data_IF_680136524009
#
_entry.id   IF_680136524009
#
_cell.length_a   1.000
_cell.length_b   1.000
_cell.length_c   1.000
_cell.angle_alpha   90.00
_cell.angle_beta   90.00
_cell.angle_gamma   90.00
#
_symmetry.space_group_name_H-M   'P 1'
#
loop_
_entity.id
_entity.type
_entity.pdbx_description
1 polymer ?
#
# COMPACT_ATOMS: atom_id res chain seq x y z
N UNK A 1 98.26 7.84 7.31
CA UNK A 1 99.64 7.96 6.53
C UNK A 1 99.76 8.87 5.15
N UNK A 2 99.20 10.06 5.33
CA UNK A 2 98.62 11.43 3.67
C UNK A 2 99.95 12.78 3.87
N UNK A 3 100.89 11.99 4.57
CA UNK A 3 102.54 13.53 4.82
C UNK A 3 103.00 13.06 3.03
N UNK A 4 103.59 11.97 2.43
CA UNK A 4 104.08 11.81 1.17
C UNK A 4 103.52 12.90 0.36
N UNK A 5 102.49 12.75 0.18
CA UNK A 5 101.62 13.09 -1.26
C UNK A 5 101.67 14.67 -1.13
N UNK A 6 101.58 15.21 0.03
CA UNK A 6 101.09 16.46 0.19
C UNK A 6 102.79 17.25 0.67
N UNK A 7 103.57 16.90 0.73
CA UNK A 7 104.92 17.27 0.97
C UNK A 7 105.32 17.38 -0.38
N UNK A 8 104.79 16.46 -1.57
CA UNK A 8 105.85 16.58 -2.48
C UNK A 8 104.80 17.70 -3.57
N UNK A 9 103.62 17.92 -3.57
CA UNK A 9 102.82 19.06 -3.54
C UNK A 9 103.31 20.56 -3.57
N UNK A 10 103.57 20.57 -1.84
CA UNK A 10 104.39 21.52 -1.15
C UNK A 10 105.54 21.76 -1.97
N UNK A 11 106.64 20.66 -2.25
CA UNK A 11 107.92 20.69 -2.65
C UNK A 11 108.03 21.55 -3.84
N UNK A 12 106.89 21.40 -5.36
CA UNK A 12 106.45 22.05 -5.91
C UNK A 12 106.29 23.73 -6.04
N UNK A 13 105.27 23.84 -4.81
CA UNK A 13 104.97 24.90 -4.30
C UNK A 13 105.93 25.82 -3.82
N UNK A 14 107.00 25.21 -3.63
CA UNK A 14 108.16 25.75 -2.51
C UNK A 14 109.01 26.65 -3.84
N UNK A 15 108.68 25.79 -4.83
CA UNK A 15 110.01 26.44 -6.55
C UNK A 15 109.49 26.73 -7.32
N UNK A 16 108.00 27.06 -6.38
CA UNK A 16 106.82 28.44 -7.57
C UNK A 16 106.90 27.62 -9.10
N UNK A 17 106.39 26.06 -9.29
CA UNK A 17 106.29 25.30 -10.17
C UNK A 17 105.60 24.41 -10.59
N UNK A 18 104.34 24.15 -11.58
CA UNK A 18 103.55 23.23 -11.20
C UNK A 18 103.66 22.05 -11.33
N UNK A 19 102.70 21.02 -11.02
CA UNK A 19 103.35 19.71 -10.51
C UNK A 19 103.61 19.15 -11.96
N UNK A 20 103.57 19.09 -13.27
CA UNK A 20 103.88 19.05 -14.22
C UNK A 20 105.17 19.58 -14.77
N UNK A 21 106.26 20.15 -14.00
CA UNK A 21 107.44 20.82 -14.36
C UNK A 21 108.35 19.87 -14.67
N UNK A 22 108.92 19.79 -15.44
CA UNK A 22 110.20 18.76 -16.04
C UNK A 22 111.26 18.55 -15.41
N UNK A 23 111.93 18.02 -15.22
CA UNK A 23 113.26 18.32 -14.30
C UNK A 23 114.47 19.25 -15.04
N UNK A 24 114.29 19.74 -15.93
CA UNK A 24 115.14 20.67 -16.59
C UNK A 24 114.45 21.97 -15.91
N UNK A 25 113.39 22.11 -15.65
CA UNK A 25 112.58 23.40 -14.95
C UNK A 25 112.39 23.46 -13.90
N UNK A 26 112.70 21.97 -12.67
CA UNK A 26 113.09 22.13 -11.46
C UNK A 26 114.39 22.54 -11.32
N UNK A 27 115.41 21.82 -11.97
CA UNK A 27 116.70 22.55 -11.67
C UNK A 27 116.96 23.87 -12.29
N UNK A 28 116.33 24.32 -13.29
CA UNK A 28 116.56 25.96 -13.41
C UNK A 28 115.61 26.88 -12.53
N UNK A 29 114.39 26.58 -11.32
CA UNK A 29 113.73 27.09 -10.58
C UNK A 29 114.58 26.91 -9.36
N UNK A 30 115.12 25.92 -9.15
CA UNK A 30 116.19 25.63 -7.88
C UNK A 30 117.56 26.61 -8.07
N UNK A 31 118.26 26.62 -9.43
CA UNK A 31 119.12 27.86 -9.70
C UNK A 31 118.82 29.12 -9.30
N UNK A 32 117.76 29.35 -10.01
CA UNK A 32 117.04 30.64 -9.78
C UNK A 32 117.11 31.29 -7.88
N UNK A 33 116.41 30.34 -7.95
CA UNK A 33 115.91 30.47 -6.16
C UNK A 33 116.97 30.71 -5.15
N UNK A 34 117.92 29.41 -4.96
CA UNK A 34 119.73 28.99 -4.57
C UNK A 34 119.93 30.90 -4.61
N UNK A 35 120.31 31.29 -5.72
CA UNK A 35 121.16 32.60 -5.93
C UNK A 35 120.46 33.52 -5.42
N UNK A 36 119.18 33.64 -5.23
CA UNK A 36 118.37 34.61 -4.80
C UNK A 36 118.41 34.21 -2.93
N UNK A 37 118.13 33.40 -2.28
CA UNK A 37 117.95 33.08 -0.74
C UNK A 37 119.39 32.33 -0.13
N UNK A 38 120.49 31.89 -1.14
CA UNK A 38 122.13 32.42 -0.66
C UNK A 38 122.22 32.62 0.10
N UNK A 39 123.07 32.39 1.56
CA UNK A 39 123.39 32.71 3.24
C UNK A 39 124.71 33.32 2.88
N UNK A 40 125.36 33.23 1.18
CA UNK A 40 126.68 33.87 1.59
C UNK A 40 125.91 35.22 0.46
N UNK A 41 125.30 35.32 -0.26
CA UNK A 41 124.76 36.02 -1.42
C UNK A 41 123.32 36.96 -1.68
N UNK A 42 122.70 36.75 -0.60
CA UNK A 42 121.21 37.88 -0.24
C UNK A 42 122.00 38.63 -0.51
N UNK A 43 121.19 40.11 -1.31
CA UNK A 43 121.27 41.30 -1.07
C UNK A 43 120.76 41.67 0.23
N UNK A 44 121.24 43.00 0.52
CA UNK A 44 120.83 44.04 1.53
C UNK A 44 118.48 43.77 2.16
N UNK A 45 118.24 42.99 1.16
CA UNK A 45 116.57 43.40 1.32
C UNK A 45 115.83 41.81 1.82
N UNK A 46 116.94 40.93 2.10
CA UNK A 46 116.29 39.91 2.85
C UNK A 46 117.00 39.38 4.27
N UNK A 47 116.16 39.00 5.37
CA UNK A 47 116.74 38.78 6.68
C UNK A 47 117.34 37.69 6.14
N UNK A 48 118.94 37.50 6.98
CA UNK A 48 119.27 36.58 7.12
C UNK A 48 118.83 34.93 7.36
N UNK A 49 117.77 35.59 8.47
CA UNK A 49 117.55 34.41 9.41
C UNK A 49 116.20 33.59 8.23
N UNK A 50 115.60 34.34 7.35
CA UNK A 50 114.91 33.76 6.41
C UNK A 50 115.43 33.30 4.94
N UNK A 51 116.33 34.01 5.41
CA UNK A 51 117.42 33.40 3.69
C UNK A 51 117.26 32.02 3.94
N UNK A 52 117.72 31.48 5.16
CA UNK A 52 118.74 30.24 6.04
C UNK A 52 117.73 29.28 5.37
N UNK A 53 116.60 29.61 5.99
CA UNK A 53 115.11 28.75 6.49
C UNK A 53 114.76 28.87 5.36
N UNK A 54 114.53 29.49 4.15
CA UNK A 54 114.32 29.06 2.96
C UNK A 54 114.93 28.47 1.58
N UNK A 55 116.30 29.08 1.44
CA UNK A 55 117.00 28.24 1.12
C UNK A 55 116.99 26.80 2.00
N UNK A 56 117.21 26.19 2.55
CA UNK A 56 116.25 24.96 3.48
C UNK A 56 115.76 24.29 2.64
N UNK A 57 114.38 25.17 2.97
CA UNK A 57 113.02 24.28 2.46
C UNK A 57 113.10 24.20 0.69
N UNK A 58 114.38 25.17 0.06
CA UNK A 58 113.98 24.71 -1.52
C UNK A 58 115.11 23.74 -1.90
N UNK A 59 116.19 23.62 -0.95
CA UNK A 59 117.44 22.26 -0.81
C UNK A 59 116.30 21.35 -0.52
N UNK A 60 115.65 21.00 0.28
CA UNK A 60 114.65 19.79 0.23
C UNK A 60 113.74 19.65 -0.33
N UNK A 61 113.16 20.46 -1.19
CA UNK A 61 111.93 20.27 -2.20
C UNK A 61 112.66 20.02 -3.34
N UNK A 62 114.10 20.48 -3.71
CA UNK A 62 115.05 19.83 -4.85
C UNK A 62 115.05 18.19 -4.87
N UNK A 63 115.53 18.48 -3.58
CA UNK A 63 116.12 16.76 -3.42
C UNK A 63 114.70 15.67 -3.58
N UNK A 64 113.70 16.24 -2.86
CA UNK A 64 112.82 15.24 -2.69
C UNK A 64 111.99 15.14 -4.29
N UNK A 65 111.63 16.22 -5.04
CA UNK A 65 111.36 16.58 -6.58
C UNK A 65 112.32 15.71 -7.47
N UNK A 66 114.01 15.68 -7.29
CA UNK A 66 114.63 15.10 -8.09
C UNK A 66 114.92 13.16 -7.97
N UNK A 67 114.26 12.80 -6.88
CA UNK A 67 113.98 11.53 -6.73
C UNK A 67 113.22 11.34 -7.61
N UNK A 68 113.17 10.04 -8.46
CA UNK A 68 112.41 9.28 -9.63
C UNK A 68 111.33 8.57 -8.74
N UNK A 69 112.18 7.72 -7.96
CA UNK A 69 111.22 6.85 -6.58
C UNK A 69 110.20 7.80 -5.89
N UNK A 70 110.84 8.56 -5.30
CA UNK A 70 109.40 9.44 -4.63
C UNK A 70 108.41 10.08 -5.13
N UNK A 71 109.12 9.98 -6.70
CA UNK A 71 107.78 10.84 -7.51
C UNK A 71 107.17 10.01 -8.21
N UNK A 72 107.40 8.60 -8.63
CA UNK A 72 106.57 7.28 -9.09
C UNK A 72 105.63 7.12 -8.04
N UNK A 73 106.13 6.51 -6.62
CA UNK A 73 105.40 6.12 -5.53
C UNK A 73 104.56 7.16 -5.76
N UNK A 74 104.44 8.59 -5.25
CA UNK A 74 103.39 9.39 -5.01
C UNK A 74 102.08 9.62 -6.12
N UNK A 75 102.73 9.25 -7.55
CA UNK A 75 101.76 9.58 -8.56
C UNK A 75 101.04 8.12 -8.59
N UNK A 76 101.44 7.32 -8.17
CA UNK A 76 100.89 5.50 -8.08
C UNK A 76 99.91 5.86 -6.45
N UNK A 77 100.51 6.32 -5.63
CA UNK A 77 99.59 6.55 -4.17
C UNK A 77 98.51 7.90 -4.59
N UNK A 78 98.31 8.30 -5.30
CA UNK A 78 97.49 9.49 -5.64
C UNK A 78 96.12 8.88 -6.85
N UNK A 79 96.81 8.21 -7.99
CA UNK A 79 96.14 7.35 -8.90
C UNK A 79 95.37 6.25 -7.97
N UNK A 80 96.36 5.20 -7.35
CA UNK A 80 95.75 4.07 -6.65
C UNK A 80 93.73 4.90 -5.26
N UNK A 81 94.24 5.93 -4.90
CA UNK A 81 93.15 7.41 -4.04
C UNK A 81 92.36 7.55 -4.59
N UNK A 82 92.28 8.23 -5.62
CA UNK A 82 91.49 8.46 -6.75
C UNK A 82 90.48 7.51 -7.30
N UNK A 83 91.16 6.68 -7.47
CA UNK A 83 90.42 5.35 -8.45
C UNK A 83 89.85 4.65 -6.78
N UNK A 84 90.39 4.67 -5.68
CA UNK A 84 89.97 4.15 -4.80
C UNK A 84 88.81 4.57 -4.51
N UNK A 85 88.40 6.58 -4.35
CA UNK A 85 87.26 7.29 -4.27
C UNK A 85 86.39 7.23 -5.30
N UNK A 86 87.13 6.93 -6.48
CA UNK A 86 85.85 6.93 -7.67
C UNK A 86 85.08 5.78 -7.50
N UNK A 87 85.65 4.44 -6.98
CA UNK A 87 84.86 3.15 -7.12
C UNK A 87 83.93 3.77 -5.69
N UNK A 88 84.36 3.90 -4.79
CA UNK A 88 83.52 4.17 -3.23
C UNK A 88 82.27 5.13 -3.60
N UNK A 89 82.37 6.30 -4.72
CA UNK A 89 81.57 7.11 -5.05
C UNK A 89 80.42 6.71 -5.96
N UNK A 90 81.10 5.95 -7.23
CA UNK A 90 80.19 4.19 -7.81
C UNK A 90 79.32 3.72 -6.54
N UNK A 91 80.25 2.88 -5.72
CA UNK A 91 79.27 2.04 -4.99
C UNK A 91 78.32 3.06 -4.35
N UNK A 92 78.55 4.12 -3.64
CA UNK A 92 77.68 4.96 -2.78
C UNK A 92 76.44 4.84 -4.10
N UNK A 93 76.62 6.01 -5.03
CA UNK A 93 75.27 6.13 -6.38
C UNK A 93 74.93 5.17 -6.35
N UNK A 94 75.13 3.88 -6.61
CA UNK A 94 74.59 2.91 -6.74
C UNK A 94 73.55 2.37 -5.40
N UNK A 95 74.56 2.31 -4.35
CA UNK A 95 73.50 2.11 -3.21
C UNK A 95 72.52 2.99 -3.02
N UNK A 96 72.68 4.03 -3.13
CA UNK A 96 71.43 5.31 -3.30
C UNK A 96 70.32 5.15 -4.36
N UNK A 97 70.66 4.36 -5.55
CA UNK A 97 69.97 3.80 -6.68
C UNK A 97 68.93 2.86 -6.27
N UNK A 98 69.65 1.75 -5.63
CA UNK A 98 69.01 0.82 -5.13
C UNK A 98 67.93 1.16 -3.88
N UNK A 99 68.49 1.95 -2.65
CA UNK A 99 67.47 2.61 -2.04
C UNK A 99 66.34 3.35 -2.54
N UNK A 100 66.22 4.12 -3.24
CA UNK A 100 65.67 4.83 -3.88
C UNK A 100 64.54 3.94 -4.87
N UNK A 101 64.67 3.04 -5.75
CA UNK A 101 64.15 2.46 -6.14
C UNK A 101 63.59 1.23 -5.29
N UNK A 102 64.09 1.11 -4.47
CA UNK A 102 63.20 0.08 -3.03
C UNK A 102 62.30 1.02 -2.36
N UNK A 103 62.15 2.60 -2.00
CA UNK A 103 61.48 3.42 -1.20
C UNK A 103 60.33 3.60 -2.07
N UNK A 104 60.66 3.80 -3.48
CA UNK A 104 59.21 3.88 -4.76
C UNK A 104 58.39 2.29 -4.86
N UNK A 105 59.14 1.23 -4.88
CA UNK A 105 58.53 -0.11 -5.49
C UNK A 105 57.62 -0.04 -3.76
N UNK A 106 57.86 0.25 -2.30
CA UNK A 106 57.34 -0.50 -1.09
C UNK A 106 56.51 1.27 -0.92
N UNK A 107 56.34 2.64 -1.76
CA UNK A 107 55.45 3.30 -1.83
C UNK A 107 54.36 3.33 -2.31
N UNK A 108 54.80 2.28 -3.21
CA UNK A 108 54.16 1.70 -4.32
C UNK A 108 52.63 0.67 -4.20
N UNK A 109 53.84 -0.55 -3.63
CA UNK A 109 52.76 -1.43 -2.85
C UNK A 109 51.97 -0.99 -1.23
N UNK A 110 52.06 0.25 -0.65
CA UNK A 110 51.51 0.56 0.60
C UNK A 110 50.46 1.35 -0.14
N UNK A 111 50.40 1.78 -1.11
CA UNK A 111 48.97 2.46 -2.30
C UNK A 111 47.91 1.69 -2.53
N UNK A 112 48.61 0.59 -3.21
CA UNK A 112 47.81 -0.01 -4.24
C UNK A 112 47.32 -1.65 -2.99
N UNK A 113 47.71 -1.31 -1.41
CA UNK A 113 47.16 -1.90 -0.69
C UNK A 113 46.08 -1.23 -0.41
N UNK A 114 46.45 -0.23 0.55
CA UNK A 114 45.31 1.14 0.81
C UNK A 114 43.86 1.01 -0.17
N UNK A 115 44.50 1.33 -1.50
CA UNK A 115 43.35 1.80 -2.12
C UNK A 115 42.53 0.23 -2.53
N UNK A 116 43.37 -0.89 -2.10
CA UNK A 116 42.58 -2.24 -2.36
C UNK A 116 41.64 -2.19 -0.96
N UNK A 117 41.96 -2.36 0.19
CA UNK A 117 41.59 -2.04 1.28
C UNK A 117 40.14 -1.07 1.41
N UNK A 118 40.63 0.24 0.48
CA UNK A 118 39.30 1.29 0.52
C UNK A 118 38.42 0.74 -0.53
N UNK A 119 38.54 0.09 -1.57
CA UNK A 119 37.57 -0.67 -2.35
C UNK A 119 36.72 -1.28 -1.93
N UNK A 120 37.35 -2.61 -0.91
CA UNK A 120 36.88 -3.21 -0.18
C UNK A 120 35.93 -3.36 0.92
N UNK A 121 36.45 -1.68 1.40
CA UNK A 121 35.25 -1.40 2.68
C UNK A 121 33.56 -0.64 1.35
N UNK A 122 34.41 0.22 0.68
CA UNK A 122 33.28 0.52 -0.38
C UNK A 122 32.22 -0.58 -0.61
N UNK A 123 32.83 -1.64 -1.21
CA UNK A 123 31.78 -2.85 -1.91
C UNK A 123 31.24 -3.15 -0.67
N UNK A 124 31.73 -3.99 0.62
CA UNK A 124 31.05 -3.94 1.86
C UNK A 124 30.15 -2.98 2.03
N UNK A 125 30.29 -1.64 2.19
CA UNK A 125 29.25 -0.67 3.04
C UNK A 125 27.98 -0.85 1.77
N UNK A 126 28.50 -1.10 0.35
CA UNK A 126 27.34 -1.27 -0.98
C UNK A 126 26.19 -2.12 -0.34
N UNK A 127 27.41 -3.18 -0.45
CA UNK A 127 26.34 -4.69 0.38
C UNK A 127 25.21 -4.30 1.77
N UNK A 128 26.00 -4.13 2.26
CA UNK A 128 25.61 -3.58 3.45
C UNK A 128 23.91 -2.93 3.36
N UNK A 129 23.76 -1.56 2.95
CA UNK A 129 23.32 -0.67 2.67
C UNK A 129 21.84 -1.25 1.56
N UNK A 130 22.66 -2.06 0.69
CA UNK A 130 21.68 -2.97 0.02
C UNK A 130 20.63 -4.04 0.98
N UNK A 131 21.40 -4.77 1.84
CA UNK A 131 20.99 -5.48 2.41
C UNK A 131 19.65 -4.91 3.58
N UNK A 132 19.91 -3.69 3.89
CA UNK A 132 19.58 -3.13 4.76
C UNK A 132 18.38 -2.27 3.73
N UNK A 133 18.38 -1.75 2.88
CA UNK A 133 17.16 -1.03 1.52
C UNK A 133 16.24 -2.91 1.36
N UNK A 134 16.77 -3.96 1.17
CA UNK A 134 16.06 -5.17 1.01
C UNK A 134 14.97 -5.39 2.58
N UNK A 135 15.41 -5.47 3.59
CA UNK A 135 15.21 -5.31 4.72
C UNK A 135 13.97 -4.66 4.82
N UNK A 136 13.77 -3.43 4.67
CA UNK A 136 12.83 -2.21 4.86
C UNK A 136 11.77 -2.74 3.72
N UNK A 137 12.33 -2.58 2.75
CA UNK A 137 11.08 -3.16 1.12
C UNK A 137 10.34 -4.22 1.83
N UNK A 138 11.11 -5.53 2.42
CA UNK A 138 10.21 -6.50 2.54
C UNK A 138 9.25 -6.46 3.98
N UNK A 139 9.73 -5.60 5.22
CA UNK A 139 8.68 -5.34 6.41
C UNK A 139 7.41 -4.03 5.69
N UNK A 140 8.05 -3.41 5.27
CA UNK A 140 6.85 -2.35 3.92
C UNK A 140 5.92 -3.09 3.17
N UNK A 141 6.73 -4.18 2.21
CA UNK A 141 5.56 -4.94 1.77
C UNK A 141 4.55 -5.77 2.46
N UNK A 142 5.21 -6.31 3.81
CA UNK A 142 4.41 -7.06 4.88
C UNK A 142 3.32 -6.13 5.52
N UNK A 143 3.71 -5.06 5.67
CA UNK A 143 2.62 -3.99 6.30
C UNK A 143 1.58 -3.85 5.07
N UNK A 144 2.10 -3.87 3.94
CA UNK A 144 1.15 -3.33 3.25
C UNK A 144 -0.11 -4.49 2.69
N UNK A 145 0.76 -5.66 2.97
CA UNK A 145 0.04 -6.75 2.52
C UNK A 145 -0.92 -7.33 3.38
N UNK A 146 -0.78 -7.21 5.00
CA UNK A 146 -1.51 -6.41 5.92
C UNK A 146 -2.21 -5.96 6.24
N UNK A 147 -2.45 -4.82 6.01
CA UNK A 147 -3.44 -3.87 5.73
C UNK A 147 -4.25 -4.32 4.52
N UNK A 148 -3.77 -4.75 3.40
CA UNK A 148 -4.56 -5.58 2.60
C UNK A 148 -5.52 -6.41 3.02
N UNK A 149 -5.00 -7.41 3.66
CA UNK A 149 -6.17 -8.42 4.02
C UNK A 149 -7.06 -7.88 5.07
N UNK A 150 -6.34 -6.66 6.14
CA UNK A 150 -7.71 -6.33 6.94
C UNK A 150 -8.52 -5.43 6.61
N UNK A 151 -8.19 -4.95 5.40
CA UNK A 151 -9.60 -3.49 4.60
C UNK A 151 -10.25 -5.34 3.59
N UNK A 152 -9.73 -6.35 3.55
CA UNK A 152 -10.74 -7.34 2.63
C UNK A 152 -11.43 -7.59 3.27
N UNK A 153 -11.06 -8.26 4.92
CA UNK A 153 -12.21 -8.77 6.17
C UNK A 153 -12.73 -7.54 6.26
N UNK A 154 -12.36 -6.58 6.56
CA UNK A 154 -13.49 -5.20 6.80
C UNK A 154 -14.51 -4.94 5.54
N UNK A 155 -14.46 -5.38 4.41
CA UNK A 155 -14.91 -5.17 3.34
C UNK A 155 -15.74 -6.65 2.99
N UNK A 156 -15.48 -7.71 3.72
CA UNK A 156 -16.34 -8.63 3.71
C UNK A 156 -17.21 -8.94 4.70
N UNK A 157 -16.99 -8.85 6.35
CA UNK A 157 -17.90 -8.38 7.21
C UNK A 157 -18.75 -7.23 6.69
N UNK A 158 -18.55 -6.04 6.10
CA UNK A 158 -19.77 -5.13 5.99
C UNK A 158 -20.55 -5.78 4.93
N UNK A 159 -20.28 -6.80 3.90
CA UNK A 159 -20.63 -7.26 2.95
C UNK A 159 -21.93 -8.35 3.48
N UNK A 160 -21.11 -9.30 4.50
CA UNK A 160 -22.15 -10.25 5.23
C UNK A 160 -23.16 -8.97 6.25
N UNK A 161 -22.91 -8.19 6.99
CA UNK A 161 -24.29 -7.09 7.54
C UNK A 161 -24.85 -6.33 6.55
N UNK A 162 -24.44 -6.25 5.66
CA UNK A 162 -25.23 -5.57 4.15
C UNK A 162 -26.52 -6.73 4.39
N UNK A 163 -25.97 -8.26 3.90
CA UNK A 163 -26.56 -9.17 3.49
C UNK A 163 -27.68 -9.75 4.37
N UNK A 164 -27.48 -9.55 5.91
CA UNK A 164 -27.88 -9.83 6.88
C UNK A 164 -29.36 -8.93 7.06
N UNK A 165 -28.96 -7.61 6.57
CA UNK A 165 -29.56 -6.69 7.01
C UNK A 165 -30.92 -6.77 6.07
N UNK A 166 -30.34 -7.04 4.43
CA UNK A 166 -31.29 -6.96 3.71
C UNK A 166 -32.21 -8.50 3.48
N UNK A 167 -31.68 -9.43 4.12
CA UNK A 167 -32.21 -10.81 4.57
C UNK A 167 -33.36 -10.42 5.73
N UNK A 168 -33.08 -9.37 6.72
CA UNK A 168 -34.26 -8.89 7.79
C UNK A 168 -35.33 -8.54 6.79
N UNK A 169 -35.02 -7.29 6.28
CA UNK A 169 -35.75 -7.26 5.36
C UNK A 169 -36.86 -7.46 4.73
N UNK A 170 -36.58 -8.63 3.78
CA UNK A 170 -36.90 -10.19 3.44
C UNK A 170 -38.19 -10.37 3.63
N UNK A 171 -37.90 -10.71 4.92
CA UNK A 171 -38.33 -11.39 5.77
C UNK A 171 -39.97 -10.77 6.32
N UNK A 172 -41.43 -11.82 5.88
CA UNK A 172 -42.72 -10.76 6.54
C UNK A 172 -42.35 -10.66 8.22
N UNK A 173 -43.15 -9.44 7.87
CA UNK A 173 -43.56 -9.18 9.43
C UNK A 173 -44.43 -10.09 10.39
N UNK A 174 -43.84 -9.70 11.58
CA UNK A 174 -44.28 -10.85 12.67
C UNK A 174 -45.90 -10.61 12.36
N UNK A 175 -46.76 -11.28 12.86
CA UNK A 175 -48.25 -11.83 12.76
C UNK A 175 -48.73 -10.89 14.43
N UNK A 176 -49.59 -9.81 14.43
CA UNK A 176 -49.94 -8.67 15.88
C UNK A 176 -51.32 -9.83 15.84
N UNK A 177 -51.11 -9.97 17.29
CA UNK A 177 -52.60 -10.62 17.52
C UNK A 177 -53.97 -9.85 16.61
N UNK A 178 -53.97 -8.46 16.34
CA UNK A 178 -54.82 -7.85 16.13
C UNK A 178 -54.83 -7.87 14.58
N UNK A 179 -54.09 -8.56 13.66
CA UNK A 179 -54.03 -8.68 12.38
C UNK A 179 -54.85 -10.05 11.89
N UNK A 180 -55.36 -10.61 12.65
CA UNK A 180 -56.71 -11.95 12.38
C UNK A 180 -57.81 -11.26 12.84
N UNK A 181 -58.18 -9.83 13.37
CA UNK A 181 -59.11 -9.45 13.65
C UNK A 181 -59.67 -8.38 12.81
N UNK A 182 -61.15 -8.72 12.34
CA UNK A 182 -62.02 -7.68 12.04
C UNK A 182 -62.64 -6.94 12.90
N UNK A 183 -63.48 -5.45 12.62
CA UNK A 183 -64.07 -4.98 12.70
C UNK A 183 -65.38 -5.06 11.85
N UNK A 184 -66.62 -5.04 12.29
CA UNK A 184 -67.83 -5.85 11.79
C UNK A 184 -68.59 -4.56 11.76
N UNK A 185 -69.10 -3.87 10.83
CA UNK A 185 -70.51 -2.89 11.74
C UNK A 185 -71.56 -3.00 10.72
N UNK A 186 -72.78 -2.98 11.97
CA UNK A 186 -74.04 -2.77 11.48
C UNK A 186 -75.19 -2.57 11.88
N UNK A 187 -76.48 -1.99 11.23
CA UNK A 187 -77.27 -1.45 12.08
C UNK A 187 -77.62 -1.47 13.37
N UNK A 188 -77.80 -0.84 14.36
CA UNK A 188 -78.54 -1.64 15.69
C UNK A 188 -79.96 -1.70 15.34
N UNK A 189 -80.89 -1.80 14.55
CA UNK A 189 -81.96 -2.45 14.15
C UNK A 189 -81.84 -4.12 14.37
N UNK A 190 -80.68 -4.17 13.68
CA UNK A 190 -80.09 -6.03 13.34
C UNK A 190 -79.55 -6.37 14.70
N UNK A 191 -79.49 -5.92 15.96
CA UNK A 191 -78.41 -6.57 17.09
C UNK A 191 -79.16 -8.09 17.47
N UNK A 192 -80.68 -7.64 17.32
CA UNK A 192 -81.39 -9.27 17.79
C UNK A 192 -81.21 -10.18 17.35
N UNK A 193 -81.06 -10.10 15.57
CA UNK A 193 -80.70 -10.79 14.49
C UNK A 193 -78.92 -11.15 14.25
N UNK A 194 -78.51 -10.78 15.19
CA UNK A 194 -76.88 -10.59 15.10
C UNK A 194 -76.66 -11.35 16.33
N UNK A 195 -77.11 -11.29 17.33
CA UNK A 195 -77.05 -12.68 18.33
C UNK A 195 -77.82 -13.28 19.30
N UNK A 196 -79.22 -13.55 17.94
CA UNK A 196 -80.01 -14.18 18.26
C UNK A 196 -81.01 -14.62 19.21
N UNK A 197 -80.83 -13.38 19.90
CA UNK A 197 -82.02 -13.15 21.43
C UNK A 197 -83.23 -12.17 20.70
N UNK A 198 -84.18 -13.02 21.17
CA UNK A 198 -85.72 -13.22 21.07
C UNK A 198 -86.02 -11.39 21.35
N UNK A 199 -86.72 -10.81 20.57
CA UNK A 199 -87.04 -9.31 20.62
C UNK A 199 -88.18 -9.40 21.66
N UNK A 200 -88.08 -9.00 23.02
CA UNK A 200 -88.28 -9.12 23.96
C UNK A 200 -88.81 -7.19 24.21
N UNK A 201 -90.35 -7.25 23.95
CA UNK A 201 -90.51 -5.81 23.85
C UNK A 201 -90.87 -4.81 25.37
N UNK A 202 -90.43 -5.25 26.41
CA UNK A 202 -90.26 -4.93 27.56
C UNK A 202 -89.14 -5.00 28.18
N UNK A 203 -88.14 -3.95 28.52
CA UNK A 203 -86.71 -3.58 29.52
C UNK A 203 -85.88 -4.42 29.87
N UNK A 204 -84.47 -3.90 29.35
CA UNK A 204 -83.10 -4.55 29.03
C UNK A 204 -82.61 -5.38 30.12
N UNK A 205 -83.21 -6.67 30.10
CA UNK A 205 -82.18 -7.23 30.87
C UNK A 205 -80.46 -7.34 30.60
N UNK A 206 -79.58 -6.94 31.10
CA UNK A 206 -78.50 -6.66 31.31
C UNK A 206 -78.03 -7.71 30.02
N UNK A 207 -77.74 -7.63 29.27
CA UNK A 207 -76.79 -7.98 28.50
C UNK A 207 -75.28 -9.15 29.05
N UNK A 208 -75.86 -9.99 29.57
CA UNK A 208 -74.25 -10.74 30.39
C UNK A 208 -74.17 -12.06 28.99
N UNK A 209 -73.87 -11.48 27.64
CA UNK A 209 -72.78 -12.66 27.79
C UNK A 209 -71.69 -12.53 27.48
N UNK A 210 -70.93 -13.27 29.18
CA UNK A 210 -69.48 -13.36 28.99
C UNK A 210 -69.16 -14.22 28.77
N UNK A 211 -69.61 -15.36 28.22
CA UNK A 211 -68.77 -16.76 28.01
C UNK A 211 -68.41 -16.75 26.48
N UNK A 212 -67.18 -17.14 26.30
CA UNK A 212 -66.69 -16.77 24.80
C UNK A 212 -67.28 -18.18 23.81
N UNK A 213 -67.73 -18.99 24.25
CA UNK A 213 -68.54 -20.25 23.39
C UNK A 213 -69.74 -20.04 23.15
N UNK A 214 -70.41 -18.47 24.03
CA UNK A 214 -71.81 -18.30 23.63
C UNK A 214 -71.95 -17.47 22.64
N UNK A 215 -70.71 -16.59 22.69
CA UNK A 215 -70.75 -15.26 21.36
C UNK A 215 -70.22 -16.20 20.23
N UNK A 216 -70.11 -17.37 20.19
CA UNK A 216 -69.34 -18.09 19.00
C UNK A 216 -70.65 -18.72 18.33
N UNK A 217 -71.72 -19.40 19.37
CA UNK A 217 -72.77 -19.46 18.98
C UNK A 217 -73.85 -18.41 18.38
N UNK A 218 -73.87 -17.81 18.32
CA UNK A 218 -74.57 -16.21 18.00
C UNK A 218 -75.04 -16.90 15.74
N UNK A 219 -75.29 -16.20 15.10
CA UNK A 219 -75.81 -15.77 14.27
C UNK A 219 -74.90 -15.48 13.10
N UNK A 220 -74.53 -14.39 13.98
CA UNK A 220 -73.38 -13.48 13.34
C UNK A 220 -71.92 -14.13 13.44
N UNK A 221 -71.92 -14.91 14.02
CA UNK A 221 -70.86 -15.80 14.17
C UNK A 221 -70.87 -17.23 13.24
N UNK A 222 -72.27 -17.40 13.25
CA UNK A 222 -72.21 -18.53 12.51
C UNK A 222 -72.17 -18.13 10.56
N UNK A 223 -72.64 -16.77 10.38
CA UNK A 223 -72.77 -16.03 9.30
C UNK A 223 -71.03 -16.28 8.23
N UNK A 224 -70.40 -15.51 9.91
CA UNK A 224 -69.49 -14.84 9.62
C UNK A 224 -68.28 -16.35 9.26
N UNK A 225 -68.39 -17.28 10.22
CA UNK A 225 -67.94 -18.71 9.74
C UNK A 225 -67.96 -19.41 8.36
N UNK A 226 -69.36 -19.77 8.00
CA UNK A 226 -70.25 -20.17 7.05
C UNK A 226 -69.46 -19.33 5.92
N UNK A 227 -69.36 -18.03 5.45
CA UNK A 227 -68.80 -17.36 4.38
C UNK A 227 -67.29 -16.93 4.12
N UNK A 228 -66.63 -17.28 5.34
CA UNK A 228 -65.19 -16.52 5.17
C UNK A 228 -64.52 -17.99 5.83
N UNK A 229 -64.57 -18.29 7.06
CA UNK A 229 -64.15 -19.52 8.00
C UNK A 229 -63.73 -19.55 9.32
N UNK A 230 -63.12 -20.38 10.06
CA UNK A 230 -63.26 -19.99 11.56
C UNK A 230 -63.08 -19.18 12.82
N UNK A 231 -63.94 -18.81 13.21
CA UNK A 231 -63.76 -17.69 14.71
C UNK A 231 -63.29 -18.19 15.35
N UNK A 232 -62.20 -17.59 16.07
CA UNK A 232 -61.75 -17.84 17.57
C UNK A 232 -62.05 -17.12 18.47
N UNK A 233 -62.51 -15.71 18.25
CA UNK A 233 -62.88 -14.93 19.52
C UNK A 233 -64.33 -13.85 18.62
N UNK A 234 -65.44 -13.76 19.37
CA UNK A 234 -66.27 -12.57 18.69
C UNK A 234 -66.67 -11.80 19.87
N UNK A 235 -66.53 -10.46 19.88
CA UNK A 235 -66.97 -9.90 20.89
C UNK A 235 -67.89 -8.24 20.13
N UNK A 236 -68.98 -7.83 20.93
CA UNK A 236 -69.86 -6.99 20.69
C UNK A 236 -69.33 -5.59 21.67
N UNK A 237 -69.16 -4.54 21.12
CA UNK A 237 -68.79 -3.38 21.32
C UNK A 237 -70.00 -2.46 21.56
N UNK A 238 -70.47 -3.05 22.90
CA UNK A 238 -72.01 -2.18 23.25
C UNK A 238 -71.77 -0.93 23.88
N UNK A 239 -72.60 -0.15 23.80
CA UNK A 239 -72.62 1.14 24.05
C UNK A 239 -73.04 1.04 26.13
N UNK A 240 -71.65 1.14 27.24
CA UNK A 240 -72.15 1.31 28.57
C UNK A 240 -73.23 1.56 29.15
N UNK A 241 -73.96 0.82 29.89
CA UNK A 241 -75.00 1.05 30.41
C UNK A 241 -75.35 2.20 31.18
N UNK A 242 -76.58 3.39 30.78
CA UNK A 242 -76.85 4.33 30.73
C UNK A 242 -76.63 5.61 29.59
N UNK A 243 -76.18 4.78 28.15
CA UNK A 243 -75.65 5.65 27.02
C UNK A 243 -76.80 5.17 26.28
N UNK A 244 -77.17 6.40 25.52
CA UNK A 244 -78.29 6.36 24.18
C UNK A 244 -77.19 5.16 23.12
N UNK A 245 -78.18 4.52 22.72
CA UNK A 245 -78.06 3.11 21.56
C UNK A 245 -77.15 4.15 20.57
N UNK A 246 -75.93 3.36 19.87
CA UNK A 246 -75.86 4.14 18.73
C UNK A 246 -76.60 3.87 17.65
N UNK A 247 -76.44 4.18 16.44
CA UNK A 247 -77.03 3.81 14.94
C UNK A 247 -76.62 2.63 14.51
N UNK A 248 -74.91 2.86 14.60
CA UNK A 248 -74.41 1.24 14.04
C UNK A 248 -73.52 0.51 15.26
N UNK A 249 -73.66 -0.55 15.27
CA UNK A 249 -73.26 -1.83 16.46
C UNK A 249 -72.06 -1.92 15.83
N UNK A 250 -70.97 -2.36 16.58
CA UNK A 250 -69.68 -2.95 16.31
C UNK A 250 -69.07 -3.91 17.17
N UNK A 251 -68.83 -4.95 16.53
CA UNK A 251 -68.43 -6.34 16.60
C UNK A 251 -66.85 -6.47 16.38
N UNK A 252 -66.00 -6.83 17.39
CA UNK A 252 -64.73 -7.24 16.83
C UNK A 252 -65.00 -9.03 16.58
N UNK A 253 -64.40 -9.35 15.33
CA UNK A 253 -64.56 -10.74 14.92
C UNK A 253 -62.86 -11.42 14.60
N UNK A 254 -62.16 -12.25 15.69
CA UNK A 254 -61.01 -12.87 15.42
C UNK A 254 -61.23 -14.10 15.18
N UNK A 255 -60.36 -14.18 13.38
CA UNK A 255 -60.67 -15.56 12.65
C UNK A 255 -59.20 -16.31 13.19
N UNK A 256 -59.11 -17.75 13.14
CA UNK A 256 -58.15 -18.92 13.38
C UNK A 256 -56.90 -18.25 12.04
N UNK A 257 -57.44 -18.19 11.17
CA UNK A 257 -56.57 -17.64 9.82
C UNK A 257 -56.31 -15.86 9.31
N UNK A 258 -55.17 -15.70 8.84
CA UNK A 258 -55.13 -14.27 8.41
C UNK A 258 -55.87 -14.12 7.10
N UNK A 259 -55.80 -15.22 6.18
CA UNK A 259 -57.11 -15.16 4.99
C UNK A 259 -58.29 -15.18 4.85
N UNK A 260 -58.82 -15.40 6.13
CA UNK A 260 -60.36 -15.54 6.36
C UNK A 260 -60.69 -13.99 6.42
N UNK A 261 -59.62 -13.39 7.85
CA UNK A 261 -59.87 -11.60 7.73
C UNK A 261 -59.83 -10.88 6.78
N UNK A 262 -58.35 -11.29 5.81
CA UNK A 262 -58.52 -10.73 4.59
C UNK A 262 -59.65 -10.78 4.38
N UNK A 263 -60.47 -11.87 3.19
CA UNK A 263 -61.46 -12.26 2.70
C UNK A 263 -62.46 -11.58 2.97
N UNK A 264 -62.94 -11.49 4.61
CA UNK A 264 -64.19 -10.60 4.88
C UNK A 264 -64.27 -9.19 4.92
N UNK A 265 -62.87 -8.80 5.12
CA UNK A 265 -62.56 -7.05 5.00
C UNK A 265 -62.53 -7.08 2.92
N UNK A 266 -62.02 -7.44 2.40
CA UNK A 266 -62.18 -7.10 0.77
C UNK A 266 -63.56 -7.42 0.08
N UNK A 267 -64.39 -8.49 0.47
CA UNK A 267 -65.83 -8.85 0.37
C UNK A 267 -67.13 -7.91 1.24
N UNK A 268 -66.77 -7.96 3.03
CA UNK A 268 -67.58 -6.63 3.67
C UNK A 268 -67.10 -5.50 3.18
N UNK A 269 -65.42 -4.89 2.83
CA UNK A 269 -65.55 -4.15 2.76
C UNK A 269 -66.45 -3.03 1.28
N UNK A 270 -66.60 -3.85 0.19
CA UNK A 270 -66.95 -3.89 -1.09
C UNK A 270 -68.67 -4.07 -0.90
N UNK A 271 -69.11 -4.40 0.30
CA UNK A 271 -70.58 -4.49 0.80
C UNK A 271 -71.05 -5.65 -0.36
N UNK A 272 -70.24 -6.96 -0.80
CA UNK A 272 -70.34 -8.02 -1.62
C UNK A 272 -70.60 -9.32 -0.76
N UNK A 273 -71.15 -8.88 0.38
CA UNK A 273 -71.81 -9.89 1.22
C UNK A 273 -73.12 -10.47 1.37
N UNK A 274 -73.75 -11.30 1.66
CA UNK A 274 -75.05 -12.30 1.43
C UNK A 274 -75.65 -12.51 2.77
N UNK A 275 -77.13 -12.45 2.70
CA UNK A 275 -77.59 -13.17 3.46
C UNK A 275 -77.64 -12.20 4.84
N UNK A 276 -77.14 -12.55 6.24
CA UNK A 276 -77.18 -11.61 7.53
C UNK A 276 -76.12 -10.46 7.09
N UNK A 277 -75.22 -10.76 6.35
CA UNK A 277 -74.06 -9.51 6.48
C UNK A 277 -74.10 -8.53 5.46
N UNK A 278 -75.21 -8.93 4.48
CA UNK A 278 -75.39 -7.72 2.79
C UNK A 278 -75.45 -6.89 4.02
N UNK A 279 -76.23 -6.16 5.00
CA UNK A 279 -75.58 -4.68 5.80
C UNK A 279 -74.59 -4.69 6.33
N UNK A 280 -73.12 -5.33 6.36
CA UNK A 280 -72.32 -5.37 7.28
C UNK A 280 -71.18 -4.69 6.90
N UNK A 281 -70.62 -3.26 7.49
CA UNK A 281 -69.27 -2.70 6.56
C UNK A 281 -68.33 -3.95 7.06
N UNK A 282 -67.45 -4.39 7.02
CA UNK A 282 -65.78 -4.93 7.29
C UNK A 282 -64.80 -4.19 7.24
N UNK A 283 -64.36 -3.79 8.12
CA UNK A 283 -62.51 -3.59 8.11
C UNK A 283 -61.63 -4.23 9.12
N UNK A 284 -60.44 -3.54 8.95
CA UNK A 284 -59.31 -3.93 10.11
C UNK A 284 -59.70 -3.44 11.67
N UNK A 285 -59.75 -4.07 12.26
CA UNK A 285 -59.87 -3.91 13.74
C UNK A 285 -58.81 -2.93 14.19
N UNK A 286 -57.46 -2.87 14.05
CA UNK A 286 -56.73 -2.04 14.30
C UNK A 286 -56.67 -0.62 13.78
N UNK A 287 -56.35 0.25 14.58
CA UNK A 287 -56.12 1.99 14.75
C UNK A 287 -55.60 3.02 15.30
N UNK A 288 -55.36 4.23 15.25
CA UNK A 288 -54.91 5.01 16.18
C UNK A 288 -55.45 6.16 16.00
N UNK A 289 -55.69 6.94 17.46
CA UNK A 289 -56.12 7.96 17.44
C UNK A 289 -55.36 9.22 16.99
N UNK A 290 -55.75 9.75 16.32
CA UNK A 290 -54.94 11.42 15.96
C UNK A 290 -55.77 12.28 16.31
N UNK A 291 -55.42 13.27 16.53
CA UNK A 291 -56.16 14.76 17.00
C UNK A 291 -56.50 15.54 15.23
N UNK A 292 -57.44 15.53 15.04
CA UNK A 292 -57.83 16.70 13.94
C UNK A 292 -57.28 18.22 14.57
N UNK A 293 -57.31 18.94 13.47
CA UNK A 293 -56.88 20.53 14.00
C UNK A 293 -58.08 21.18 14.64
N UNK A 294 -59.37 20.74 14.40
CA UNK A 294 -60.26 21.16 15.85
C UNK A 294 -60.88 20.46 16.78
N UNK A 295 -59.40 19.77 17.21
CA UNK A 295 -59.62 18.97 18.76
C UNK A 295 -60.12 17.93 19.13
N UNK A 296 -60.98 17.36 17.90
CA UNK A 296 -61.51 15.84 17.96
C UNK A 296 -60.85 14.82 17.47
N UNK A 297 -61.01 13.96 18.72
CA UNK A 297 -60.00 12.48 17.99
C UNK A 297 -61.09 11.92 16.94
N UNK A 298 -60.12 11.65 16.46
CA UNK A 298 -60.68 10.68 15.12
C UNK A 298 -59.63 9.30 15.46
N UNK A 299 -60.30 7.83 14.91
CA UNK A 299 -59.99 6.75 15.05
C UNK A 299 -59.26 6.22 13.44
N UNK A 300 -58.19 6.64 12.98
CA UNK A 300 -57.94 6.27 11.74
C UNK A 300 -57.64 4.56 11.77
N UNK A 301 -58.46 4.01 11.35
CA UNK A 301 -57.77 2.49 10.93
C UNK A 301 -56.67 2.13 10.17
N UNK A 302 -55.88 1.00 10.12
CA UNK A 302 -55.06 0.68 8.78
C UNK A 302 -54.94 -0.84 8.79
N UNK A 303 -54.43 -0.94 7.40
CA UNK A 303 -54.23 -2.43 7.17
C UNK A 303 -53.03 -2.75 7.93
N UNK A 304 -53.21 -4.24 8.15
CA UNK A 304 -52.00 -4.76 9.32
C UNK A 304 -50.61 -4.94 8.29
N UNK A 305 -49.67 -4.53 9.09
CA UNK A 305 -48.30 -4.86 8.27
C UNK A 305 -48.05 -5.68 7.14
N UNK A 306 -48.33 -7.06 7.49
CA UNK A 306 -47.98 -8.04 6.88
C UNK A 306 -48.97 -7.75 5.13
N UNK A 307 -50.77 -7.70 5.37
CA UNK A 307 -50.90 -7.55 4.39
C UNK A 307 -50.48 -6.43 3.43
N UNK A 308 -49.89 -5.46 4.08
CA UNK A 308 -49.25 -4.12 3.31
C UNK A 308 -47.49 -4.77 2.63
N UNK A 309 -47.23 -5.50 2.99
CA UNK A 309 -45.88 -6.26 2.83
C UNK A 309 -46.03 -7.39 1.35
N UNK A 310 -47.37 -8.11 1.50
CA UNK A 310 -47.79 -9.35 0.87
C UNK A 310 -48.00 -8.53 -0.45
N UNK A 311 -49.40 -7.03 -0.27
CA UNK A 311 -49.72 -6.18 -1.66
C UNK A 311 -48.63 -5.43 -2.09
N UNK A 312 -47.17 -5.07 -1.52
CA UNK A 312 -46.32 -4.13 -1.97
C UNK A 312 -45.42 -5.62 -2.96
N UNK A 313 -45.61 -6.81 -2.69
CA UNK A 313 -44.93 -8.02 -3.34
C UNK A 313 -45.38 -8.52 -4.65
N UNK A 314 -46.89 -7.92 -4.41
CA UNK A 314 -47.84 -8.51 -5.77
C UNK A 314 -48.25 -9.85 -5.53
N UNK A 315 -48.07 -10.53 -3.99
CA UNK A 315 -48.84 -11.81 -3.64
C UNK A 315 -49.89 -11.44 -3.64
N UNK A 316 -50.58 -12.71 -4.27
CA UNK A 316 -52.31 -12.73 -4.48
C UNK A 316 -53.20 -13.07 -3.12
N UNK A 317 -52.33 -13.88 -2.35
CA UNK A 317 -53.18 -14.25 -1.05
C UNK A 317 -52.22 -14.46 -0.23
N UNK A 318 -52.50 -14.06 1.26
CA UNK A 318 -51.40 -14.73 2.42
C UNK A 318 -51.26 -16.11 2.22
N UNK A 319 -52.06 -17.34 2.11
CA UNK A 319 -51.48 -18.42 1.83
C UNK A 319 -50.03 -18.43 1.03
N UNK A 320 -50.33 -17.78 -0.21
CA UNK A 320 -49.22 -17.61 -1.59
C UNK A 320 -47.84 -16.89 -0.57
N UNK A 321 -47.77 -16.68 0.37
CA UNK A 321 -46.27 -16.28 0.75
C UNK A 321 -45.13 -17.75 0.98
N UNK A 322 -44.25 -17.58 -0.22
CA UNK A 322 -43.19 -18.78 -0.57
C UNK A 322 -43.03 -19.24 0.94
N UNK A 323 -42.82 -20.40 1.33
CA UNK A 323 -41.80 -20.64 2.51
C UNK A 323 -40.52 -20.70 2.03
N UNK A 324 -40.01 -20.42 0.90
CA UNK A 324 -38.86 -20.30 0.52
C UNK A 324 -38.96 -18.61 0.15
N UNK A 325 -38.34 -17.41 0.48
CA UNK A 325 -38.36 -16.45 0.44
C UNK A 325 -37.47 -16.18 -0.86
N UNK A 326 -36.33 -16.99 -0.57
CA UNK A 326 -35.13 -17.01 -1.62
C UNK A 326 -35.11 -17.24 -3.25
N UNK A 327 -36.61 -17.66 -3.37
CA UNK A 327 -37.10 -18.60 -4.74
C UNK A 327 -37.58 -17.36 -5.67
N UNK A 328 -38.41 -16.63 -4.83
CA UNK A 328 -39.36 -15.06 -6.05
C UNK A 328 -38.35 -13.99 -6.48
N UNK A 329 -37.08 -14.61 -5.77
CA UNK A 329 -36.19 -12.80 -5.89
C UNK A 329 -35.97 -12.66 -7.90
N UNK A 330 -35.62 -13.90 -8.13
CA UNK A 330 -35.32 -13.88 -9.69
C UNK A 330 -36.33 -13.00 -10.72
N UNK A 331 -37.25 -12.92 -10.11
CA UNK A 331 -38.65 -12.35 -11.37
C UNK A 331 -39.00 -10.75 -11.05
N UNK A 332 -38.87 -10.30 -9.73
CA UNK A 332 -39.47 -9.13 -9.12
C UNK A 332 -38.31 -8.22 -9.40
N UNK A 333 -37.00 -8.33 -9.42
CA UNK A 333 -35.62 -7.31 -8.96
C UNK A 333 -35.73 -6.68 -10.35
N UNK A 334 -35.93 -7.48 -11.93
CA UNK A 334 -35.81 -7.02 -13.07
C UNK A 334 -36.52 -6.11 -13.49
N UNK A 335 -37.79 -5.63 -13.26
CA UNK A 335 -39.12 -4.28 -13.53
C UNK A 335 -38.69 -3.43 -12.33
N UNK A 336 -38.23 -2.92 -11.13
CA UNK A 336 -37.70 -1.88 -10.27
C UNK A 336 -37.25 -1.30 -10.52
N UNK A 337 -35.81 -1.21 -11.41
CA UNK A 337 -34.92 -0.60 -11.93
C UNK A 337 -35.38 0.47 -13.20
N UNK A 338 -36.17 0.58 -13.71
CA UNK A 338 -37.40 1.86 -14.32
C UNK A 338 -37.92 2.62 -14.12
N UNK A 339 -38.05 2.70 -13.14
CA UNK A 339 -39.27 4.06 -12.25
C UNK A 339 -38.55 5.37 -11.23
N UNK A 340 -37.26 5.61 -11.44
CA UNK A 340 -36.80 7.26 -10.75
C UNK A 340 -35.80 7.90 -11.86
N UNK A 341 -36.78 8.52 -12.77
CA UNK A 341 -35.80 9.94 -13.14
C UNK A 341 -36.69 10.69 -13.53
N UNK A 342 -37.38 11.87 -13.23
CA UNK A 342 -37.64 13.14 -14.24
C UNK A 342 -38.43 14.05 -12.73
N UNK A 343 -38.74 14.72 -11.94
CA UNK A 343 -37.57 16.44 -12.45
C UNK A 343 -37.55 17.13 -11.60
N UNK A 344 -36.62 18.16 -11.28
CA UNK A 344 -37.04 19.24 -11.27
C UNK A 344 -36.23 20.19 -12.29
N UNK A 345 -37.68 20.64 -13.05
CA UNK A 345 -36.88 21.58 -14.05
C UNK A 345 -35.77 22.34 -13.94
N UNK A 346 -35.25 23.22 -15.00
CA UNK A 346 -36.05 24.59 -15.70
C UNK A 346 -36.33 24.35 -16.91
N UNK A 347 -36.91 25.27 -17.54
CA UNK A 347 -37.52 25.61 -18.89
C UNK A 347 -36.26 25.83 -19.39
N UNK A 348 -36.30 25.69 -21.11
CA UNK A 348 -36.40 26.73 -22.12
C UNK A 348 -35.92 25.81 -23.44
N UNK A 349 -37.09 26.12 -23.86
CA UNK A 349 -37.19 26.55 -25.37
C UNK A 349 -36.62 26.42 -26.51
N UNK A 350 -37.02 25.54 -27.58
CA UNK A 350 -36.88 25.67 -29.29
C UNK A 350 -36.30 24.96 -29.66
N UNK A 351 -36.35 24.01 -30.68
CA UNK A 351 -35.70 23.66 -32.01
C UNK A 351 -36.31 22.55 -32.35
N UNK A 352 -37.02 22.26 -33.18
CA UNK A 352 -37.51 21.96 -34.40
C UNK A 352 -37.26 20.19 -35.09
N UNK A 353 -37.89 19.38 -35.55
CA UNK A 353 -38.05 18.50 -36.57
C UNK A 353 -36.99 17.23 -36.25
N UNK A 354 -38.23 16.31 -36.61
CA UNK A 354 -38.43 15.30 -37.45
C UNK A 354 -36.35 14.55 -38.49
N UNK A 355 -36.41 13.38 -38.44
CA UNK A 355 -36.12 12.67 -39.04
C UNK A 355 -35.48 11.21 -38.70
N UNK A 356 -36.53 10.45 -39.45
CA UNK A 356 -35.55 8.69 -38.41
C UNK A 356 -34.78 8.43 -38.94
N UNK A 357 -33.62 7.87 -37.98
CA UNK A 357 -32.59 6.77 -38.20
C UNK A 357 -32.44 5.69 -37.24
N UNK A 358 -32.95 4.90 -37.75
CA UNK A 358 -32.33 3.40 -36.51
C UNK A 358 -31.17 3.08 -36.75
N UNK A 359 -30.00 3.67 -35.32
CA UNK A 359 -29.12 2.79 -35.55
C UNK A 359 -28.72 1.70 -34.38
N UNK A 360 -29.08 0.61 -34.13
CA UNK A 360 -28.49 0.02 -33.25
C UNK A 360 -27.22 0.14 -32.86
N UNK A 361 -27.15 0.36 -31.05
CA UNK A 361 -25.45 0.53 -30.67
C UNK A 361 -25.57 -0.86 -29.92
N UNK A 362 -24.86 -2.00 -31.29
CA UNK A 362 -23.92 -2.74 -30.86
C UNK A 362 -23.06 -2.17 -29.63
N UNK A 363 -23.28 -2.27 -28.15
CA UNK A 363 -22.66 -2.38 -27.37
C UNK A 363 -21.86 -4.03 -27.13
N UNK A 364 -20.63 -4.33 -28.09
CA UNK A 364 -19.92 -4.69 -27.45
C UNK A 364 -18.83 -4.26 -26.30
N UNK A 365 -19.14 -4.94 -25.62
CA UNK A 365 -18.19 -4.94 -24.21
C UNK A 365 -16.60 -5.59 -24.35
N UNK A 366 -15.94 -4.39 -24.09
CA UNK A 366 -14.81 -4.48 -24.29
C UNK A 366 -13.65 -5.58 -23.64
N UNK A 367 -14.46 -5.79 -22.71
CA UNK A 367 -13.91 -7.41 -21.93
C UNK A 367 -14.46 -8.75 -22.64
N UNK A 368 -15.61 -8.65 -23.48
CA UNK A 368 -15.74 -9.71 -24.33
C UNK A 368 -14.39 -9.33 -25.29
N UNK A 369 -14.23 -8.75 -26.36
CA UNK A 369 -12.94 -8.40 -26.84
C UNK A 369 -11.79 -9.14 -26.32
N UNK A 370 -11.43 -9.30 -25.57
CA UNK A 370 -10.84 -9.33 -24.83
C UNK A 370 -10.68 -10.61 -24.25
N UNK A 371 -11.36 -11.06 -24.00
CA UNK A 371 -11.52 -12.79 -23.96
C UNK A 371 -11.80 -13.71 -24.88
N UNK A 372 -12.06 -12.72 -25.53
CA UNK A 372 -12.51 -13.76 -27.19
C UNK A 372 -11.21 -13.71 -27.91
N UNK A 373 -10.39 -12.38 -27.86
CA UNK A 373 -8.61 -12.31 -28.28
C UNK A 373 -7.71 -13.46 -27.94
N UNK A 374 -7.99 -13.65 -26.31
CA UNK A 374 -7.49 -14.45 -25.58
C UNK A 374 -7.51 -15.51 -25.47
N UNK A 375 -8.71 -16.42 -26.37
CA UNK A 375 -8.90 -17.51 -26.82
C UNK A 375 -8.92 -17.84 -27.94
N UNK A 376 -8.48 -16.61 -28.84
CA UNK A 376 -8.21 -17.30 -30.21
C UNK A 376 -6.52 -16.97 -30.21
N UNK A 377 -5.76 -16.62 -29.66
CA UNK A 377 -4.23 -16.30 -29.19
C UNK A 377 -3.79 -17.85 -28.72
N UNK A 378 -4.77 -18.72 -27.79
CA UNK A 378 -4.54 -20.46 -27.38
C UNK A 378 -4.72 -20.82 -27.90
N UNK A 379 -5.67 -21.21 -28.92
CA UNK A 379 -5.89 -21.61 -29.42
C UNK A 379 -4.96 -21.55 -31.25
N UNK A 380 -4.47 -20.93 -31.53
CA UNK A 380 -3.80 -20.34 -32.44
C UNK A 380 -1.84 -20.87 -31.92
N UNK A 381 -1.77 -21.10 -30.62
CA UNK A 381 -0.54 -21.65 -29.87
C UNK A 381 -1.06 -22.88 -29.52
N UNK A 382 -2.07 -23.99 -29.73
CA UNK A 382 -2.74 -24.80 -29.99
C UNK A 382 -1.89 -25.71 -31.19
N UNK A 383 -2.33 -24.68 -32.23
CA UNK A 383 -2.00 -25.35 -33.52
C UNK A 383 -0.80 -25.54 -33.75
N UNK A 384 0.23 -24.91 -33.37
CA UNK A 384 1.49 -24.76 -33.46
C UNK A 384 2.33 -25.58 -32.51
N UNK A 385 1.73 -25.91 -31.97
CA UNK A 385 2.05 -27.51 -30.15
C UNK A 385 2.01 -28.27 -30.91
N UNK A 386 1.33 -29.08 -32.21
CA UNK A 386 0.97 -30.50 -32.46
C UNK A 386 2.02 -30.35 -33.69
N UNK A 387 3.17 -30.85 -33.66
CA UNK A 387 4.33 -31.98 -34.18
C UNK A 387 5.21 -33.02 -33.41
N UNK A 388 4.50 -34.26 -33.61
CA UNK A 388 4.80 -35.53 -33.02
C UNK A 388 6.43 -35.96 -34.25
N UNK A 389 7.47 -35.50 -33.55
CA UNK A 389 9.15 -35.84 -34.33
C UNK A 389 9.09 -37.58 -33.88
N UNK A 390 8.35 -38.35 -34.47
CA UNK A 390 9.19 -39.63 -35.22
C UNK A 390 9.82 -40.52 -35.67
N UNK A 391 10.86 -39.83 -35.39
CA UNK A 391 12.11 -41.12 -36.23
C UNK A 391 13.19 -41.55 -35.09
N UNK A 392 12.51 -42.98 -34.95
CA UNK A 392 13.21 -44.11 -34.90
C UNK A 392 14.70 -44.22 -35.67
N UNK A 393 15.64 -44.71 -35.18
CA UNK A 393 16.83 -45.41 -35.72
C UNK A 393 16.74 -46.94 -36.52
N UNK A 394 17.36 -47.09 -37.33
CA UNK A 394 17.40 -48.16 -38.14
C UNK A 394 18.92 -47.86 -38.90
#
# INVERSE_FOLDING_TARGET
MSSSTADLQDSFRVLGLPSSASEAEIKKAYRKLSLRYHPDKAGKDVDPVEAANRFHRINLAYETLMDPAARAKAVQQTQEETARRQRQEQYADRRKQMADELERSEQQAYRKREDADRRQRERQAKIDLLQQEARSMLLEKQRQAEKRRRDEDRAASAQRRKAEEQALRRQPPPLDPLDRTIRVRFPSTQLAQMTGQPTQTHAPTTMKMTTTEELLSTPLASALAAQFGPLEHLQFQLPSSGKKMKREITALASFTELSDAWQAVLQGGEMRCTGLLEDCYMGWARYEEKRREDGVKEKVYFEPARIRWIRKRGIARPEDIPTDLNAFSSEIEADADVAMQDEIGPASATGQHNSARHTYPQTYSRDYEEKTLDRMHRAQLAQLGTAPSTVQAA
#
